data_IF_906187488373
#
_entry.id   IF_906187488373
#
_cell.length_a   1.000
_cell.length_b   1.000
_cell.length_c   1.000
_cell.angle_alpha   90.00
_cell.angle_beta   90.00
_cell.angle_gamma   90.00
#
_symmetry.space_group_name_H-M   'P 1'
#
loop_
_entity.id
_entity.type
_entity.pdbx_description
1 polymer ?
#
# COMPACT_ATOMS: atom_id res chain seq x y z
N UNK A 1 52.14 2.95 5.94
CA UNK A 1 51.60 3.65 5.06
C UNK A 1 50.31 2.91 4.60
N UNK A 2 49.60 2.50 5.01
CA UNK A 2 48.74 1.25 5.32
C UNK A 2 47.13 1.74 6.12
N UNK A 3 47.08 2.53 6.98
CA UNK A 3 46.01 2.97 7.61
C UNK A 3 44.97 4.44 6.90
N UNK A 4 46.20 4.93 6.35
CA UNK A 4 45.40 6.27 5.60
C UNK A 4 44.61 5.53 4.18
N UNK A 5 44.92 4.87 3.55
CA UNK A 5 44.73 4.39 2.59
C UNK A 5 42.89 3.29 2.49
N UNK A 6 43.19 2.67 4.09
CA UNK A 6 42.47 1.77 4.29
C UNK A 6 40.93 2.80 4.70
N UNK A 7 41.19 4.04 5.44
CA UNK A 7 40.38 5.04 6.00
C UNK A 7 39.57 5.68 4.58
N UNK A 8 40.40 6.04 3.21
CA UNK A 8 40.27 6.70 2.55
C UNK A 8 38.92 5.81 1.70
N UNK A 9 39.51 4.41 1.60
CA UNK A 9 38.65 3.70 0.69
C UNK A 9 37.17 3.10 1.59
N UNK A 10 37.33 3.07 3.11
CA UNK A 10 36.12 3.04 3.66
C UNK A 10 35.31 4.53 3.56
N UNK A 11 35.76 5.60 3.70
CA UNK A 11 34.98 6.41 3.05
C UNK A 11 34.05 6.57 2.33
N UNK A 12 34.85 6.52 0.84
CA UNK A 12 34.25 6.25 -0.16
C UNK A 12 32.87 5.33 -0.32
N UNK A 13 33.15 4.10 0.33
CA UNK A 13 31.88 2.95 0.08
C UNK A 13 30.81 3.31 1.10
N UNK A 14 30.90 4.13 2.54
CA UNK A 14 30.11 5.28 2.85
C UNK A 14 29.54 6.09 2.52
N UNK A 15 29.99 6.93 1.28
CA UNK A 15 29.18 7.62 0.29
C UNK A 15 29.14 7.42 -0.87
N UNK A 16 29.27 5.87 -1.22
CA UNK A 16 28.62 5.32 -2.25
C UNK A 16 27.76 5.01 -2.11
N UNK A 17 27.74 4.28 -0.51
CA UNK A 17 26.18 3.93 0.23
C UNK A 17 25.21 4.75 0.32
N UNK A 18 25.43 6.18 0.70
CA UNK A 18 24.58 6.98 0.91
C UNK A 18 24.22 7.76 -0.23
N UNK A 19 25.22 7.58 -1.65
CA UNK A 19 24.40 8.42 -2.54
C UNK A 19 23.18 7.06 -3.17
N UNK A 20 23.43 5.96 -2.71
CA UNK A 20 22.44 5.17 -3.10
C UNK A 20 20.96 5.55 -2.14
N UNK A 21 21.12 6.13 -1.04
CA UNK A 21 19.69 6.42 -0.77
C UNK A 21 19.43 7.90 -1.03
N UNK A 22 20.24 8.81 -1.26
CA UNK A 22 19.48 9.83 -1.80
C UNK A 22 19.38 9.87 -3.54
N UNK A 23 19.63 9.15 -4.70
CA UNK A 23 19.37 8.95 -6.02
C UNK A 23 18.07 8.71 -5.58
N UNK A 24 17.18 9.45 -6.55
CA UNK A 24 15.54 9.16 -7.11
C UNK A 24 15.78 7.57 -7.70
N UNK A 25 14.70 6.88 -7.56
CA UNK A 25 14.65 5.85 -8.43
C UNK A 25 13.46 6.45 -9.41
N UNK A 26 13.88 6.04 -10.77
CA UNK A 26 12.77 6.02 -11.60
C UNK A 26 12.11 5.29 -12.09
N UNK A 27 13.07 3.91 -12.06
CA UNK A 27 11.55 2.29 -12.28
C UNK A 27 11.68 1.66 -11.15
N UNK A 28 11.57 0.60 -10.97
CA UNK A 28 11.53 -0.59 -9.86
C UNK A 28 12.89 -1.36 -10.18
N UNK A 29 13.33 -1.71 -11.30
CA UNK A 29 15.11 -1.78 -11.69
C UNK A 29 16.09 -1.09 -10.92
N UNK A 30 16.11 0.19 -10.82
CA UNK A 30 16.97 1.19 -10.32
C UNK A 30 17.36 0.47 -8.93
N UNK A 31 16.34 -0.06 -8.15
CA UNK A 31 16.19 0.17 -6.67
C UNK A 31 17.28 -1.48 -6.76
N UNK A 32 17.76 -1.09 -5.87
CA UNK A 32 18.98 -2.34 -5.33
C UNK A 32 18.04 -3.44 -4.68
N UNK A 33 18.20 -5.07 -4.62
CA UNK A 33 17.76 -5.93 -4.13
C UNK A 33 18.46 -5.97 -3.14
N UNK A 34 19.37 -5.76 -2.51
CA UNK A 34 19.40 -5.28 -1.50
C UNK A 34 18.69 -4.12 -0.08
N UNK A 35 17.78 -3.60 -1.06
CA UNK A 35 16.58 -2.55 -0.09
C UNK A 35 14.99 -3.64 0.13
N UNK A 36 15.40 -4.59 -0.96
CA UNK A 36 14.15 -5.14 -0.66
C UNK A 36 14.34 -6.22 0.35
N UNK A 37 15.54 -7.17 0.17
CA UNK A 37 15.97 -8.25 0.96
C UNK A 37 15.50 -7.47 2.59
N UNK A 38 15.84 -6.18 2.75
CA UNK A 38 16.02 -5.62 3.76
C UNK A 38 14.81 -4.96 4.30
N UNK A 39 14.05 -4.98 3.26
CA UNK A 39 12.38 -4.45 3.61
C UNK A 39 12.66 -2.72 4.15
N UNK A 40 13.45 -2.25 3.36
CA UNK A 40 13.88 -0.34 3.42
C UNK A 40 12.44 -0.01 3.00
N UNK A 41 11.89 1.01 3.95
CA UNK A 41 11.00 2.23 4.02
C UNK A 41 11.43 2.95 3.24
N UNK A 42 10.93 3.63 2.08
CA UNK A 42 11.02 4.41 1.44
C UNK A 42 9.89 5.72 1.12
N UNK A 43 10.30 6.73 0.83
CA UNK A 43 9.41 7.69 0.90
C UNK A 43 8.73 8.42 -0.64
N UNK A 44 7.26 8.79 -0.74
CA UNK A 44 7.63 8.75 -1.99
C UNK A 44 6.21 9.70 -2.34
N UNK A 45 6.08 10.66 -3.56
CA UNK A 45 4.80 10.94 -3.29
C UNK A 45 4.10 10.66 -4.24
N UNK A 46 2.41 10.61 -4.03
CA UNK A 46 1.31 9.28 -4.80
C UNK A 46 0.89 10.27 -6.26
N UNK A 47 1.19 10.64 -7.11
CA UNK A 47 0.85 10.91 -8.48
C UNK A 47 -0.66 10.21 -9.12
N UNK A 48 -1.02 9.15 -8.65
CA UNK A 48 -2.18 8.79 -10.03
C UNK A 48 -2.60 7.39 -9.36
N UNK A 49 -3.54 6.73 -9.16
CA UNK A 49 -4.80 5.55 -9.13
C UNK A 49 -4.48 5.05 -9.90
N UNK A 50 -3.82 3.61 -10.50
CA UNK A 50 -4.27 2.73 -11.77
C UNK A 50 -4.84 1.79 -11.39
N UNK A 51 -5.45 0.67 -11.61
CA UNK A 51 -5.93 -0.54 -11.86
C UNK A 51 -4.88 -1.43 -11.21
N UNK A 52 -3.61 -1.32 -12.26
CA UNK A 52 -2.08 -1.93 -11.67
C UNK A 52 -2.30 -1.70 -10.25
N UNK A 53 -1.59 -0.61 -9.79
CA UNK A 53 -1.56 -0.01 -8.23
C UNK A 53 -1.24 1.31 -8.66
N UNK A 54 -0.29 1.80 -6.91
CA UNK A 54 -0.18 3.44 -7.16
C UNK A 54 1.35 3.53 -8.06
N UNK A 55 0.60 4.98 -8.53
CA UNK A 55 1.97 5.30 -9.21
C UNK A 55 2.57 6.80 -8.24
N UNK A 56 3.65 6.23 -8.17
CA UNK A 56 4.10 6.88 -6.88
C UNK A 56 5.79 7.84 -7.51
N UNK A 57 5.81 9.01 -6.94
CA UNK A 57 6.91 9.83 -7.20
C UNK A 57 8.40 9.28 -6.29
N UNK A 58 9.39 8.82 -6.56
CA UNK A 58 10.18 8.19 -5.14
C UNK A 58 10.83 9.92 -4.82
N UNK A 59 10.72 10.13 -3.42
CA UNK A 59 11.47 11.58 -2.72
C UNK A 59 12.70 10.86 -2.00
N UNK A 60 13.82 11.03 -2.74
CA UNK A 60 15.02 10.95 -2.20
C UNK A 60 15.23 11.55 -0.74
N UNK A 61 15.85 10.92 0.24
CA UNK A 61 15.93 11.57 1.65
C UNK A 61 17.46 12.50 1.09
N UNK A 62 16.30 13.75 1.68
CA UNK A 62 17.20 15.26 1.21
C UNK A 62 18.68 15.57 2.28
N UNK A 63 19.61 15.67 1.64
CA UNK A 63 21.18 16.01 2.20
C UNK A 63 21.47 17.47 1.81
N UNK A 64 21.27 18.47 2.89
CA UNK A 64 20.74 19.82 2.55
C UNK A 64 21.84 20.16 1.40
N UNK A 65 23.28 19.74 0.73
CA UNK A 65 24.76 19.58 0.16
C UNK A 65 24.12 19.28 -1.33
N UNK A 66 23.43 18.14 -1.52
CA UNK A 66 23.75 17.48 -2.33
C UNK A 66 21.79 17.82 -3.47
N UNK A 67 21.20 17.72 -2.76
CA UNK A 67 20.04 17.40 -2.84
C UNK A 67 19.61 18.66 -4.55
N UNK A 68 20.22 20.26 -4.42
CA UNK A 68 20.01 20.60 -5.74
C UNK A 68 20.96 20.71 -6.55
N UNK A 69 21.42 19.91 -6.31
CA UNK A 69 22.41 19.29 -7.97
C UNK A 69 21.32 18.20 -8.68
N UNK A 70 21.05 17.00 -7.70
CA UNK A 70 20.30 15.91 -8.23
C UNK A 70 19.27 16.44 -8.47
N UNK A 71 18.17 17.24 -8.05
CA UNK A 71 16.94 17.77 -8.63
C UNK A 71 16.94 18.34 -10.07
N UNK A 72 17.90 18.59 -10.54
CA UNK A 72 17.95 19.39 -11.96
C UNK A 72 18.21 18.53 -13.02
N UNK A 73 18.83 17.06 -12.56
CA UNK A 73 19.40 15.71 -13.19
C UNK A 73 18.09 15.11 -13.60
N UNK A 74 17.55 14.54 -12.57
CA UNK A 74 16.73 13.47 -12.04
C UNK A 74 15.34 13.45 -12.99
N UNK A 75 15.28 12.44 -13.71
CA UNK A 75 13.80 12.75 -14.49
C UNK A 75 12.80 12.60 -13.49
N UNK A 76 11.55 12.41 -14.66
CA UNK A 76 10.36 12.43 -13.82
C UNK A 76 9.77 11.03 -13.80
N UNK A 77 10.52 10.59 -13.31
CA UNK A 77 10.13 9.09 -13.29
C UNK A 77 8.55 8.83 -12.30
N UNK A 78 8.13 7.78 -12.50
CA UNK A 78 6.67 7.25 -11.45
C UNK A 78 7.07 5.41 -11.08
N UNK A 79 7.03 5.25 -9.99
CA UNK A 79 7.24 3.73 -9.58
C UNK A 79 5.83 3.53 -9.72
N UNK A 80 5.34 2.36 -9.80
CA UNK A 80 4.16 1.36 -9.87
C UNK A 80 4.31 0.52 -8.95
N UNK A 81 3.30 1.08 -7.70
CA UNK A 81 3.59 0.30 -6.40
C UNK A 81 2.27 -0.90 -6.46
N UNK A 82 2.24 -1.93 -6.26
CA UNK A 82 1.55 -2.66 -5.62
C UNK A 82 1.50 -3.21 -4.31
N UNK A 83 -0.19 -3.61 -3.97
CA UNK A 83 -0.16 -3.86 -2.58
C UNK A 83 -0.13 -4.75 -2.39
N UNK A 84 1.06 -5.57 -1.43
CA UNK A 84 1.60 -7.23 -1.34
C UNK A 84 0.70 -7.50 -0.60
N UNK A 85 -0.09 -8.75 -0.81
CA UNK A 85 -0.54 -9.50 -0.02
C UNK A 85 -2.22 -9.17 -0.43
N UNK A 86 -2.47 -8.19 -1.06
CA UNK A 86 -3.88 -7.98 -0.87
C UNK A 86 -4.62 -7.84 -2.63
N UNK A 87 -5.80 -8.60 -3.32
CA UNK A 87 -6.01 -8.81 -3.98
C UNK A 87 -6.97 -7.72 -3.86
N UNK A 88 -7.29 -6.72 -4.87
CA UNK A 88 -8.20 -5.45 -4.50
C UNK A 88 -10.09 -6.51 -5.41
N UNK A 89 -10.77 -6.07 -4.85
CA UNK A 89 -12.18 -5.94 -5.63
C UNK A 89 -12.78 -4.80 -6.12
N UNK A 90 -13.69 -5.30 -7.35
CA UNK A 90 -14.41 -4.25 -7.70
C UNK A 90 -14.70 -3.05 -7.37
N UNK A 91 -14.78 -2.78 -6.43
CA UNK A 91 -14.60 -1.39 -5.40
C UNK A 91 -13.87 -0.69 -4.65
N UNK A 92 -12.41 -1.61 -4.33
CA UNK A 92 -11.45 -1.19 -3.89
C UNK A 92 -10.84 0.04 -4.30
N UNK A 93 -11.19 0.38 -5.52
CA UNK A 93 -10.08 1.49 -6.61
C UNK A 93 -10.94 2.86 -6.21
N UNK A 94 -12.10 2.73 -6.34
CA UNK A 94 -12.91 3.87 -6.38
C UNK A 94 -12.77 4.34 -4.41
N UNK A 95 -12.76 3.78 -3.48
CA UNK A 95 -12.31 3.56 -2.08
C UNK A 95 -10.75 4.38 -1.83
N UNK A 96 -10.28 3.41 -2.82
CA UNK A 96 -8.56 4.13 -2.47
C UNK A 96 -8.52 5.44 -2.85
N UNK A 97 -9.10 5.96 -4.14
CA UNK A 97 -8.91 7.42 -4.84
C UNK A 97 -9.79 8.84 -3.79
N UNK A 98 -11.08 7.62 -3.07
CA UNK A 98 -11.43 8.72 -2.08
C UNK A 98 -10.31 9.13 -0.92
N UNK A 99 -9.39 8.40 -0.73
CA UNK A 99 -8.65 8.21 1.16
C UNK A 99 -7.67 8.72 0.70
N UNK A 100 -7.43 8.59 -0.57
CA UNK A 100 -5.73 9.12 -0.96
C UNK A 100 -5.94 10.40 -1.83
N UNK A 101 -5.60 11.41 -0.79
CA UNK A 101 -5.29 12.65 -1.81
C UNK A 101 -4.35 12.91 -2.93
N UNK A 102 -4.59 13.72 -4.00
CA UNK A 102 -3.33 13.87 -5.13
C UNK A 102 -2.41 14.46 -4.41
N UNK A 103 -1.06 13.70 -4.66
CA UNK A 103 -0.10 14.76 -4.55
C UNK A 103 0.60 14.02 -2.49
N UNK A 104 -0.26 12.79 -2.24
CA UNK A 104 -0.32 13.03 -0.71
C UNK A 104 1.15 12.08 -0.57
N UNK A 105 1.97 12.72 0.53
CA UNK A 105 3.50 11.64 0.65
C UNK A 105 2.83 10.59 1.34
N UNK A 106 3.26 9.38 1.12
CA UNK A 106 3.38 7.88 1.36
C UNK A 106 4.49 7.60 1.40
N UNK A 107 4.62 6.21 2.67
CA UNK A 107 5.77 5.49 3.14
C UNK A 107 5.46 4.47 2.32
N UNK A 108 6.67 3.72 1.71
CA UNK A 108 6.08 1.99 1.31
C UNK A 108 7.52 1.28 1.82
N UNK A 109 6.70 0.30 2.25
CA UNK A 109 8.20 -0.84 2.71
C UNK A 109 8.46 -1.34 1.20
N UNK A 110 9.56 -1.69 1.06
CA UNK A 110 9.78 -2.99 -0.14
C UNK A 110 9.61 -4.25 -0.05
N UNK A 111 9.20 -4.82 -0.40
CA UNK A 111 8.37 -6.37 0.21
C UNK A 111 9.54 -7.33 -1.17
N UNK A 112 8.72 -7.20 -2.13
CA UNK A 112 9.58 -7.58 -3.46
C UNK A 112 9.50 -6.25 -4.52
N UNK A 113 9.81 -7.30 -5.75
CA UNK A 113 10.36 -6.04 -6.79
C UNK A 113 10.45 -7.07 -8.29
N UNK A 114 9.52 -6.90 -8.88
CA UNK A 114 9.05 -7.48 -10.32
C UNK A 114 9.87 -6.27 -11.35
N UNK A 115 9.87 -6.68 -12.71
CA UNK A 115 10.58 -5.58 -13.93
C UNK A 115 9.80 -4.36 -14.06
N UNK A 116 8.65 -4.51 -14.11
CA UNK A 116 7.96 -3.15 -13.72
C UNK A 116 6.88 -2.78 -12.52
N UNK A 117 6.73 -3.08 -11.83
CA UNK A 117 6.30 -2.66 -10.62
C UNK A 117 6.58 -3.46 -9.25
N UNK A 118 6.29 -2.61 -7.82
CA UNK A 118 7.53 -3.12 -6.59
C UNK A 118 6.27 -3.19 -6.05
N UNK A 119 6.41 -4.59 -5.43
CA UNK A 119 5.50 -5.31 -4.29
C UNK A 119 5.81 -4.33 -3.16
N UNK A 120 4.78 -3.93 -2.46
CA UNK A 120 4.82 -3.05 -0.89
C UNK A 120 3.97 -2.71 -0.17
N UNK A 121 4.05 -2.71 1.23
CA UNK A 121 3.43 -2.62 1.99
C UNK A 121 3.22 -0.95 2.06
N UNK A 122 2.26 0.12 2.03
CA UNK A 122 1.84 1.28 1.99
C UNK A 122 1.50 1.61 3.05
N UNK A 123 1.97 2.54 4.03
CA UNK A 123 1.68 3.64 5.20
C UNK A 123 1.20 4.87 4.82
N UNK A 124 0.80 5.20 4.91
CA UNK A 124 -0.31 6.77 5.35
C UNK A 124 -0.18 7.48 6.23
N UNK A 125 -0.37 8.61 6.02
CA UNK A 125 -0.44 9.30 7.39
C UNK A 125 -1.99 9.81 7.39
N UNK A 126 -3.05 9.82 8.08
CA UNK A 126 -4.47 9.79 8.23
C UNK A 126 -4.35 11.24 9.17
N UNK A 127 -3.18 11.72 9.94
CA UNK A 127 -3.22 12.84 11.05
C UNK A 127 -1.36 13.06 10.80
N UNK A 128 -1.84 13.98 12.55
CA UNK A 128 -0.12 14.26 12.91
C UNK A 128 0.33 13.49 13.33
N UNK A 129 -0.16 12.64 13.88
CA UNK A 129 -0.08 11.54 14.84
C UNK A 129 -0.15 9.50 14.54
N UNK A 130 -0.73 9.62 13.47
CA UNK A 130 -1.31 8.06 12.96
C UNK A 130 -0.97 8.05 11.62
N UNK A 131 -0.17 7.03 11.55
CA UNK A 131 0.15 6.64 10.41
C UNK A 131 -0.80 4.88 10.09
N UNK A 132 -1.23 4.86 9.14
CA UNK A 132 -2.00 3.39 8.64
C UNK A 132 -1.48 2.60 7.67
N UNK A 133 -1.94 1.32 8.39
CA UNK A 133 -1.23 0.90 7.11
C UNK A 133 -2.47 0.47 5.68
N UNK A 134 -1.88 0.91 4.23
CA UNK A 134 -3.40 1.01 3.46
C UNK A 134 -3.35 -0.24 2.82
N UNK A 135 -2.45 -1.69 2.88
CA UNK A 135 -3.37 -2.89 2.60
C UNK A 135 -3.66 -3.12 3.73
N UNK A 136 -3.65 -3.23 5.23
CA UNK A 136 -4.45 -3.67 6.08
C UNK A 136 -6.09 -2.65 6.41
N UNK A 137 -6.13 -1.47 5.86
CA UNK A 137 -7.51 -1.04 6.09
C UNK A 137 -7.85 -1.59 4.57
N UNK A 138 -7.70 -1.69 3.90
CA UNK A 138 -8.72 -2.11 2.25
C UNK A 138 -9.31 -4.01 2.91
N UNK A 139 -8.41 -4.34 3.54
CA UNK A 139 -9.01 -6.02 3.81
C UNK A 139 -10.08 -5.15 5.24
N UNK A 140 -9.87 -4.63 6.18
CA UNK A 140 -10.61 -4.65 7.30
C UNK A 140 -12.10 -3.80 6.74
N UNK A 141 -11.99 -2.86 5.79
CA UNK A 141 -13.31 -2.36 5.07
C UNK A 141 -13.82 -3.45 3.90
N UNK A 142 -13.48 -4.59 3.87
CA UNK A 142 -13.81 -5.84 2.91
C UNK A 142 -13.97 -5.50 1.72
N UNK A 143 -12.87 -4.61 1.15
CA UNK A 143 -12.40 -4.37 -0.02
C UNK A 143 -11.49 -4.75 -1.01
N UNK A 144 -11.00 -5.99 -0.23
CA UNK A 144 -10.04 -6.40 -1.08
C UNK A 144 -9.69 -8.09 -0.35
N UNK A 145 -9.32 -9.28 -1.01
CA UNK A 145 -8.93 -10.33 -0.23
C UNK A 145 -7.30 -10.64 0.27
N UNK A 146 -7.36 -11.35 1.36
CA UNK A 146 -5.71 -11.60 1.69
C UNK A 146 -5.64 -12.31 0.57
N UNK A 147 -4.08 -11.83 -0.06
CA UNK A 147 -3.67 -12.94 -1.24
C UNK A 147 -2.14 -13.42 -0.88
N UNK A 148 -1.50 -14.19 -1.59
CA UNK A 148 -0.11 -14.39 -1.30
C UNK A 148 0.70 -13.19 -1.14
N UNK A 149 1.57 -12.72 -0.44
CA UNK A 149 2.94 -12.28 -0.02
C UNK A 149 4.17 -12.35 -0.71
N UNK A 150 3.96 -11.68 -2.19
CA UNK A 150 4.94 -12.16 -3.49
C UNK A 150 6.22 -11.48 -2.45
N UNK A 151 7.28 -11.84 -2.54
CA UNK A 151 8.85 -11.09 -2.35
C UNK A 151 9.33 -11.65 -1.32
N UNK A 152 8.61 -12.11 -0.15
CA UNK A 152 9.16 -12.15 1.31
C UNK A 152 9.20 -13.53 0.96
N UNK A 153 10.78 -13.83 1.75
CA UNK A 153 10.73 -15.46 2.12
C UNK A 153 9.82 -15.90 2.99
N UNK A 154 8.99 -17.18 2.92
CA UNK A 154 8.16 -18.33 3.77
C UNK A 154 8.34 -18.27 4.54
N UNK A 155 10.03 -18.53 4.79
CA UNK A 155 10.18 -18.97 6.50
C UNK A 155 10.64 -17.93 7.22
N UNK A 156 10.92 -16.21 6.66
CA UNK A 156 10.56 -15.27 8.06
C UNK A 156 9.95 -15.07 8.79
N UNK A 157 9.99 -15.04 9.60
CA UNK A 157 9.22 -14.04 10.97
C UNK A 157 8.31 -13.34 10.63
N UNK A 158 9.60 -12.02 9.63
CA UNK A 158 8.07 -11.06 8.94
C UNK A 158 6.84 -11.56 8.13
N UNK A 159 7.68 -12.24 7.32
CA UNK A 159 6.24 -12.84 6.31
C UNK A 159 5.28 -13.35 7.39
N UNK A 160 5.37 -14.17 8.40
CA UNK A 160 3.99 -14.72 9.05
C UNK A 160 3.48 -13.78 9.94
N UNK A 161 4.35 -12.76 10.60
CA UNK A 161 3.85 -11.43 11.15
C UNK A 161 2.76 -10.94 10.32
N UNK A 162 3.29 -10.53 8.91
CA UNK A 162 2.66 -9.53 8.32
C UNK A 162 1.64 -10.23 7.83
N UNK A 163 1.78 -11.62 7.37
CA UNK A 163 0.22 -12.58 6.32
C UNK A 163 -0.81 -12.67 7.60
N UNK A 164 -0.53 -13.08 8.85
CA UNK A 164 -1.45 -12.99 10.27
C UNK A 164 -1.64 -12.06 10.33
N UNK A 165 -1.08 -10.47 10.30
CA UNK A 165 -2.12 -9.48 10.49
C UNK A 165 -3.16 -9.03 9.41
N UNK A 166 -2.32 -9.50 7.71
CA UNK A 166 -3.74 -9.33 7.04
C UNK A 166 -5.19 -10.31 7.13
N UNK A 167 -4.65 -11.25 7.62
CA UNK A 167 -5.73 -12.40 7.81
C UNK A 167 -6.43 -12.09 8.65
N UNK A 168 -5.81 -11.33 9.61
CA UNK A 168 -6.83 -10.64 11.31
C UNK A 168 -7.63 -10.00 10.44
N UNK A 169 -7.36 -8.40 9.36
CA UNK A 169 -7.74 -7.36 9.29
C UNK A 169 -9.37 -8.57 8.02
N UNK A 170 -8.45 -9.38 7.51
CA UNK A 170 -9.87 -9.86 6.44
C UNK A 170 -11.11 -10.67 7.33
N UNK A 171 -10.83 -11.31 8.12
CA UNK A 171 -11.54 -11.61 9.09
C UNK A 171 -12.40 -11.04 9.84
N UNK A 172 -12.24 -9.64 10.33
CA UNK A 172 -12.70 -8.60 11.25
C UNK A 172 -13.70 -7.70 9.90
N UNK A 173 -13.09 -7.78 8.72
CA UNK A 173 -14.77 -7.70 7.92
C UNK A 173 -15.76 -8.58 7.57
N UNK A 174 -14.97 -9.38 7.27
CA UNK A 174 -16.03 -11.06 6.99
C UNK A 174 -17.32 -10.90 8.97
N UNK A 175 -16.30 -10.70 9.82
CA UNK A 175 -17.25 -10.95 11.29
C UNK A 175 -18.09 -9.49 10.80
N UNK A 176 -17.75 -7.89 10.62
CA UNK A 176 -18.35 -7.31 10.13
C UNK A 176 -19.35 -6.92 8.98
N UNK A 177 -18.71 -8.43 8.08
CA UNK A 177 -20.15 -8.22 7.07
C UNK A 177 -20.09 -7.01 6.29
N UNK A 178 -18.89 -6.77 5.88
CA UNK A 178 -18.71 -5.13 5.19
C UNK A 178 -18.20 -5.49 3.68
N UNK A 179 -18.55 -4.67 2.73
CA UNK A 179 -17.80 -4.81 1.74
C UNK A 179 -18.46 -6.09 0.61
N UNK A 180 -17.35 -6.47 0.35
CA UNK A 180 -17.59 -7.91 -0.38
C UNK A 180 -18.32 -9.02 0.53
N UNK A 181 -18.47 -8.62 1.77
CA UNK A 181 -18.72 -9.87 2.79
C UNK A 181 -20.11 -9.36 3.40
N UNK A 182 -20.44 -8.03 2.65
CA UNK A 182 -22.15 -7.75 2.96
C UNK A 182 -22.65 -9.05 1.71
N UNK A 183 -23.51 -9.93 2.78
CA UNK A 183 -24.24 -10.96 1.88
C UNK A 183 -25.32 -9.41 1.58
N UNK A 184 -25.46 -9.34 0.10
CA UNK A 184 -26.66 -8.79 -0.81
C UNK A 184 -28.12 -9.98 -0.63
N UNK A 185 -27.84 -10.96 0.00
CA UNK A 185 -28.74 -11.88 0.31
C UNK A 185 -29.32 -11.83 1.72
N UNK A 186 -28.84 -11.20 2.95
CA UNK A 186 -29.37 -11.27 3.94
C UNK A 186 -30.44 -10.00 4.38
N UNK A 187 -29.81 -8.39 3.67
CA UNK A 187 -30.91 -7.15 3.24
C UNK A 187 -32.00 -7.12 2.03
N UNK A 188 -31.85 -8.48 1.44
CA UNK A 188 -32.57 -8.81 0.30
C UNK A 188 -33.41 -10.03 1.07
N UNK A 189 -33.25 -10.70 1.97
CA UNK A 189 -34.02 -11.76 2.71
C UNK A 189 -34.94 -11.11 3.67
N UNK A 190 -34.33 -9.78 4.45
CA UNK A 190 -35.10 -9.52 5.05
C UNK A 190 -35.74 -8.55 4.44
N UNK A 191 -35.89 -7.39 3.25
CA UNK A 191 -36.30 -6.59 2.29
C UNK A 191 -37.65 -8.01 1.96
N UNK A 192 -37.53 -8.86 1.59
CA UNK A 192 -38.34 -9.62 0.84
C UNK A 192 -39.40 -10.19 2.05
N UNK A 193 -38.68 -10.75 3.27
CA UNK A 193 -39.53 -10.62 5.34
C UNK A 193 -40.07 -10.01 5.01
N UNK A 194 -39.93 -8.50 4.68
CA UNK A 194 -40.67 -7.57 5.05
C UNK A 194 -41.67 -6.94 4.26
N UNK A 195 -41.48 -7.01 2.66
CA UNK A 195 -42.36 -7.01 1.89
C UNK A 195 -43.24 -8.52 1.40
N UNK A 196 -43.03 -9.55 1.71
CA UNK A 196 -44.04 -10.62 1.72
C UNK A 196 -44.97 -10.56 2.80
N UNK A 197 -44.32 -10.12 4.23
CA UNK A 197 -45.53 -9.88 5.31
C UNK A 197 -46.55 -9.24 5.16
N UNK A 198 -47.50 -9.95 5.54
CA UNK A 198 -49.20 -9.58 5.04
C UNK A 198 -49.54 -8.61 5.86
N UNK A 199 -48.76 -8.11 7.15
CA UNK A 199 -49.28 -6.86 8.07
C UNK A 199 -48.55 -5.84 7.11
N UNK A 200 -47.45 -5.99 6.42
CA UNK A 200 -46.74 -4.58 5.69
C UNK A 200 -47.48 -4.41 4.55
N UNK A 201 -47.86 -5.32 3.95
CA UNK A 201 -48.99 -4.89 2.80
C UNK A 201 -50.32 -4.40 3.63
N UNK A 202 -50.84 -4.40 4.41
CA UNK A 202 -52.24 -3.85 5.33
C UNK A 202 -51.31 -2.95 5.08
N UNK A 203 -50.99 -2.35 5.92
CA UNK A 203 -50.02 -1.35 6.51
C UNK A 203 -50.16 -0.21 4.87
N UNK A 204 -49.30 -0.68 4.19
CA UNK A 204 -49.40 -0.25 2.92
C UNK A 204 -51.15 0.98 2.44
N UNK A 205 -51.80 -0.32 1.81
CA UNK A 205 -53.07 -0.16 1.39
C UNK A 205 -54.01 1.05 2.54
N UNK A 206 -53.36 1.17 3.77
CA UNK A 206 -54.26 2.07 5.16
C UNK A 206 -53.56 3.24 5.02
N UNK A 207 -52.06 3.13 4.61
CA UNK A 207 -51.85 4.56 4.13
C UNK A 207 -51.75 5.29 2.69
N UNK A 208 -52.26 4.61 1.77
CA UNK A 208 -53.04 5.00 0.87
C UNK A 208 -53.95 5.44 0.31
N UNK A 209 -55.07 5.55 1.33
CA UNK A 209 -56.50 6.18 1.38
C UNK A 209 -56.66 7.66 2.31
#
# INVERSE_FOLDING_TARGET
QSLSSGLAVAAVLVLARSVRMTTKFTSALDIPVAFVEKNVKLRGKLHRITEKGLEVEHIPISVPFITSLQSKWQGRGLLLLRLAGVQLAPGGLAWLQRQLRPAQIVWFQLLGRDDQALQCLVLVNKGPFLSVCLNEEILSQGLGRAARVEGLHHESRLYWRLHKRLLRAELKALKKKKGIWEEESYSERIRDRISSNKFVQALKQFVSW
#
